data_IF_852183757087
#
_entry.id   IF_852183757087
#
_cell.length_a   1.000
_cell.length_b   1.000
_cell.length_c   1.000
_cell.angle_alpha   90.00
_cell.angle_beta   90.00
_cell.angle_gamma   90.00
#
_symmetry.space_group_name_H-M   'P 1'
#
loop_
_entity.id
_entity.type
_entity.pdbx_description
1 polymer ?
#
# COMPACT_ATOMS: atom_id res chain seq x y z
N UNK A 1 34.29 -1.05 -34.26
CA UNK A 1 35.01 -0.11 -33.53
C UNK A 1 34.53 1.29 -33.73
N UNK A 2 33.84 1.60 -35.13
CA UNK A 2 33.29 3.41 -35.31
C UNK A 2 31.65 3.25 -34.94
N UNK A 3 30.75 2.01 -35.13
CA UNK A 3 29.18 2.58 -34.65
C UNK A 3 28.68 2.32 -33.35
N UNK A 4 29.84 2.04 -32.45
CA UNK A 4 29.46 2.13 -30.60
C UNK A 4 29.70 3.79 -30.22
N UNK A 5 30.69 4.66 -30.99
CA UNK A 5 30.67 5.91 -30.77
C UNK A 5 29.85 6.93 -31.37
N UNK A 6 29.43 6.54 -32.70
CA UNK A 6 28.50 7.26 -33.06
C UNK A 6 27.12 7.13 -32.57
N UNK A 7 26.34 6.22 -31.81
CA UNK A 7 25.43 5.77 -30.97
C UNK A 7 25.12 6.19 -29.74
N UNK A 8 26.63 6.40 -29.58
CA UNK A 8 26.83 7.55 -27.81
C UNK A 8 26.62 9.06 -28.28
N UNK A 9 27.00 9.57 -29.35
CA UNK A 9 26.96 11.13 -30.14
C UNK A 9 25.95 11.45 -30.15
N UNK A 10 25.00 10.71 -30.83
CA UNK A 10 23.35 10.44 -31.00
C UNK A 10 22.56 10.98 -30.16
N UNK A 11 22.81 9.65 -29.14
CA UNK A 11 22.01 10.04 -28.11
C UNK A 11 22.43 11.22 -27.07
N UNK A 12 23.45 11.70 -27.09
CA UNK A 12 23.61 12.63 -26.63
C UNK A 12 23.50 13.94 -26.91
N UNK A 13 23.50 13.84 -28.40
CA UNK A 13 22.67 14.93 -28.84
C UNK A 13 21.39 14.98 -28.90
N UNK A 14 20.64 13.92 -29.09
CA UNK A 14 18.87 14.06 -28.41
C UNK A 14 19.04 14.18 -27.16
N UNK A 15 19.29 13.64 -26.17
CA UNK A 15 19.36 14.62 -24.70
C UNK A 15 19.52 15.85 -24.72
N UNK A 16 20.49 16.74 -25.30
CA UNK A 16 20.51 17.58 -25.63
C UNK A 16 19.45 18.37 -25.95
N UNK A 17 18.36 17.85 -27.17
CA UNK A 17 17.75 18.57 -27.63
C UNK A 17 16.64 18.71 -27.21
N UNK A 18 16.09 17.51 -26.55
CA UNK A 18 15.03 17.16 -25.55
C UNK A 18 14.92 18.25 -24.20
N UNK A 19 16.16 18.23 -23.71
CA UNK A 19 16.62 18.81 -22.83
C UNK A 19 16.56 20.62 -22.83
N UNK A 20 16.52 20.49 -24.21
CA UNK A 20 16.43 22.11 -24.30
C UNK A 20 15.52 22.54 -25.09
N UNK A 21 14.28 21.83 -26.03
CA UNK A 21 13.43 22.18 -26.73
C UNK A 21 12.02 22.10 -26.39
N UNK A 22 11.71 21.81 -24.76
CA UNK A 22 10.51 21.65 -24.42
C UNK A 22 10.09 22.77 -23.14
N UNK A 23 9.32 23.37 -23.97
CA UNK A 23 9.03 24.59 -22.85
C UNK A 23 7.92 23.93 -21.44
N UNK A 24 7.63 24.19 -20.57
CA UNK A 24 7.10 23.60 -19.39
C UNK A 24 5.42 22.89 -20.24
N UNK A 25 5.09 23.45 -21.05
CA UNK A 25 3.45 23.56 -21.86
C UNK A 25 3.87 22.04 -22.59
N UNK A 26 4.52 21.95 -23.38
CA UNK A 26 4.89 20.60 -24.45
C UNK A 26 5.10 19.41 -23.51
N UNK A 27 6.24 19.89 -22.23
CA UNK A 27 6.31 18.61 -21.62
C UNK A 27 5.48 18.67 -20.88
N UNK A 28 4.31 18.99 -19.67
CA UNK A 28 3.03 18.40 -19.74
C UNK A 28 2.14 18.17 -20.44
N UNK A 29 2.03 18.58 -22.08
CA UNK A 29 0.92 17.95 -22.54
C UNK A 29 1.55 16.25 -23.12
N UNK A 30 2.90 16.14 -23.27
CA UNK A 30 3.29 14.82 -23.22
C UNK A 30 3.06 14.13 -22.41
N UNK A 31 3.82 14.44 -21.20
CA UNK A 31 2.91 13.37 -20.15
C UNK A 31 1.54 13.37 -19.71
N UNK A 32 0.94 14.34 -20.09
CA UNK A 32 -0.32 14.22 -19.97
C UNK A 32 -0.91 12.58 -20.81
N UNK A 33 -0.24 12.43 -21.90
CA UNK A 33 -0.79 11.43 -22.95
C UNK A 33 -0.11 10.16 -22.21
N UNK A 34 0.26 10.09 -21.37
CA UNK A 34 0.78 8.62 -20.87
C UNK A 34 0.39 8.61 -19.55
N UNK A 35 -0.18 9.95 -18.92
CA UNK A 35 -0.66 10.21 -17.59
C UNK A 35 -2.34 8.78 -17.30
N UNK A 36 -2.06 7.54 -16.24
CA UNK A 36 -3.17 6.97 -15.48
C UNK A 36 -4.29 7.61 -16.10
N UNK A 37 -5.53 7.35 -15.99
CA UNK A 37 -6.89 7.52 -15.97
C UNK A 37 -6.99 8.92 -14.92
N UNK A 38 -6.16 8.95 -13.99
CA UNK A 38 -6.36 9.72 -12.92
C UNK A 38 -5.45 11.33 -13.00
N UNK A 39 -5.14 11.25 -14.10
CA UNK A 39 -3.79 11.90 -14.94
C UNK A 39 -2.44 11.94 -13.83
N UNK A 40 -1.99 11.04 -12.96
CA UNK A 40 -0.88 10.53 -12.33
C UNK A 40 -0.23 9.56 -12.78
N UNK A 41 1.24 10.38 -13.11
CA UNK A 41 2.24 9.57 -13.15
C UNK A 41 3.15 9.31 -12.05
N UNK A 42 3.71 8.44 -11.44
CA UNK A 42 4.73 8.21 -10.25
C UNK A 42 5.86 8.02 -10.73
N UNK A 43 6.82 9.05 -10.58
CA UNK A 43 8.18 9.17 -10.77
C UNK A 43 8.77 8.60 -9.47
N UNK A 44 9.18 7.77 -9.47
CA UNK A 44 10.07 7.23 -8.00
C UNK A 44 11.22 7.91 -8.45
N UNK A 45 12.05 8.51 -7.77
CA UNK A 45 13.19 8.58 -7.70
C UNK A 45 14.38 7.96 -7.02
N UNK A 46 15.10 6.99 -8.04
CA UNK A 46 16.46 6.19 -7.25
C UNK A 46 16.67 5.18 -6.55
N UNK A 47 16.00 4.94 -5.58
CA UNK A 47 15.85 3.54 -4.14
C UNK A 47 16.03 2.50 -4.55
N UNK A 48 16.22 1.15 -3.85
CA UNK A 48 16.40 -0.26 -3.89
C UNK A 48 14.93 -0.72 -3.83
N UNK A 49 14.02 -0.02 -3.84
CA UNK A 49 12.84 -0.93 -3.69
C UNK A 49 11.85 -0.50 -4.70
N UNK A 50 12.91 -0.83 -6.07
CA UNK A 50 12.45 0.14 -7.09
C UNK A 50 11.89 -1.50 -8.04
N UNK A 51 12.28 -2.17 -8.07
CA UNK A 51 12.05 -3.73 -9.43
C UNK A 51 10.63 -3.25 -9.47
N UNK A 52 9.60 -3.48 -8.82
CA UNK A 52 8.30 -3.73 -8.61
C UNK A 52 7.79 -2.32 -8.97
N UNK A 53 7.68 -1.07 -8.10
CA UNK A 53 7.62 -0.31 -8.65
C UNK A 53 7.82 0.55 -10.25
N UNK A 54 8.51 -0.21 -10.63
CA UNK A 54 9.05 0.03 -12.06
C UNK A 54 8.42 -0.82 -12.73
N UNK A 55 8.06 -1.85 -12.86
CA UNK A 55 7.28 -3.15 -13.17
C UNK A 55 5.67 -2.27 -13.04
N UNK A 56 5.55 -1.73 -11.75
CA UNK A 56 3.88 -1.39 -11.52
C UNK A 56 3.82 -0.06 -12.31
N UNK A 57 4.90 0.94 -12.59
CA UNK A 57 4.71 2.09 -13.41
C UNK A 57 4.46 1.71 -14.87
N UNK A 58 5.38 0.48 -15.23
CA UNK A 58 5.02 0.11 -16.88
C UNK A 58 3.63 -0.15 -17.10
N UNK A 59 3.02 -1.28 -16.16
CA UNK A 59 1.73 -1.49 -16.37
C UNK A 59 0.63 -0.77 -16.37
N UNK A 60 1.19 0.37 -15.25
CA UNK A 60 -0.46 0.98 -14.84
C UNK A 60 -0.10 2.52 -15.73
N UNK A 61 1.01 2.85 -16.38
CA UNK A 61 1.05 4.32 -16.48
C UNK A 61 1.83 4.80 -17.71
N UNK A 62 2.30 3.33 -18.58
CA UNK A 62 2.70 3.52 -19.94
C UNK A 62 1.87 2.74 -20.61
N UNK A 63 1.34 2.83 -21.64
CA UNK A 63 0.40 2.07 -22.60
C UNK A 63 1.23 1.55 -22.89
N UNK A 64 0.81 0.05 -23.16
CA UNK A 64 1.61 -1.17 -23.06
C UNK A 64 2.98 -1.29 -24.35
N UNK A 65 2.87 -0.49 -24.98
CA UNK A 65 4.19 -0.41 -25.81
C UNK A 65 4.78 0.57 -25.04
N UNK A 66 6.07 0.54 -24.53
CA UNK A 66 7.57 1.14 -25.07
C UNK A 66 8.27 0.49 -24.02
N UNK A 67 9.70 0.06 -24.46
CA UNK A 67 10.50 -0.85 -23.84
C UNK A 67 12.21 0.00 -22.70
N UNK A 68 12.07 1.24 -23.34
CA UNK A 68 13.67 2.29 -22.99
C UNK A 68 13.72 2.86 -21.89
N UNK A 69 12.67 3.24 -21.23
CA UNK A 69 12.88 4.08 -19.53
C UNK A 69 13.29 2.91 -18.96
N UNK A 70 12.63 1.66 -19.01
CA UNK A 70 13.08 0.06 -18.24
C UNK A 70 14.26 -0.36 -18.25
N UNK A 71 15.05 0.29 -20.03
CA UNK A 71 16.55 -0.76 -19.91
C UNK A 71 16.96 0.46 -18.77
N UNK A 72 16.78 1.80 -18.54
CA UNK A 72 17.89 2.45 -17.86
C UNK A 72 17.90 2.36 -17.03
N UNK A 73 16.46 2.25 -16.60
CA UNK A 73 16.31 1.93 -14.59
C UNK A 73 16.68 0.84 -14.24
N UNK A 74 16.76 -0.37 -14.95
CA UNK A 74 16.80 -1.81 -14.60
C UNK A 74 18.46 -1.66 -14.33
N UNK A 75 19.22 -1.11 -15.58
CA UNK A 75 20.84 -1.45 -14.74
C UNK A 75 20.91 -0.49 -13.81
N UNK A 76 20.38 0.85 -13.58
CA UNK A 76 20.59 1.54 -12.16
C UNK A 76 20.23 0.01 -11.03
N UNK A 77 19.05 -0.05 -11.07
CA UNK A 77 18.65 -0.85 -10.19
C UNK A 77 19.31 -1.94 -9.34
N UNK A 78 19.65 -2.64 -10.53
CA UNK A 78 20.78 -3.62 -10.63
C UNK A 78 21.83 -3.76 -9.81
N UNK A 79 22.17 -2.20 -9.91
CA UNK A 79 23.70 -2.39 -9.26
C UNK A 79 23.80 -1.96 -7.58
N UNK A 80 22.28 -1.56 -7.54
CA UNK A 80 22.03 -0.46 -6.02
C UNK A 80 21.30 -1.49 -5.15
N UNK A 81 21.56 -2.93 -4.61
CA UNK A 81 20.65 -3.67 -3.98
C UNK A 81 21.60 -3.25 -2.21
N UNK A 82 22.27 -2.36 -1.95
CA UNK A 82 22.61 -2.27 -0.94
C UNK A 82 22.89 -0.75 0.61
N UNK A 83 22.23 -0.04 -0.17
CA UNK A 83 22.33 1.72 0.32
C UNK A 83 20.86 2.07 0.98
N UNK A 84 20.68 2.88 1.60
CA UNK A 84 19.26 3.56 2.12
C UNK A 84 20.05 5.39 0.89
N UNK A 85 19.67 5.22 0.21
CA UNK A 85 19.65 5.70 -0.73
C UNK A 85 18.82 7.49 -0.70
N UNK A 86 18.01 7.35 0.24
CA UNK A 86 17.38 8.81 0.41
C UNK A 86 18.28 9.51 1.02
N UNK A 87 19.38 9.47 1.99
CA UNK A 87 20.09 9.78 3.03
C UNK A 87 21.51 10.02 1.91
N UNK A 88 22.01 9.44 0.90
CA UNK A 88 22.56 9.61 -0.05
C UNK A 88 22.21 10.69 -1.01
N UNK A 89 21.31 10.71 -1.88
CA UNK A 89 20.56 11.48 -2.70
C UNK A 89 19.98 12.79 -2.10
N UNK A 90 19.57 12.69 -0.28
CA UNK A 90 19.56 14.04 -0.12
C UNK A 90 20.70 14.86 -0.05
N UNK A 91 21.75 14.34 0.55
CA UNK A 91 22.85 15.11 1.21
C UNK A 91 23.69 14.82 -0.41
N UNK A 92 24.04 14.17 -1.53
CA UNK A 92 24.01 14.67 -2.56
C UNK A 92 23.19 15.95 -3.62
N UNK A 93 22.06 15.95 -3.16
CA UNK A 93 21.29 17.34 -3.64
C UNK A 93 22.13 18.36 -2.80
N UNK A 94 21.78 18.39 -1.30
CA UNK A 94 22.36 19.02 -0.67
C UNK A 94 23.65 19.48 -0.71
N UNK A 95 24.73 18.60 -0.92
CA UNK A 95 26.22 19.06 -1.38
C UNK A 95 26.50 19.90 -2.71
N UNK A 96 25.26 19.46 -3.69
CA UNK A 96 25.21 20.40 -5.08
C UNK A 96 24.66 21.39 -4.73
N UNK A 97 23.76 21.53 -4.10
CA UNK A 97 23.17 22.81 -3.44
C UNK A 97 24.14 23.80 -2.93
N UNK A 98 25.24 22.99 -2.29
CA UNK A 98 26.13 24.28 -0.96
C UNK A 98 27.30 24.18 -2.14
N UNK A 99 27.72 23.20 -3.13
CA UNK A 99 28.72 23.66 -4.05
C UNK A 99 28.51 24.42 -5.02
N UNK A 100 26.89 24.97 -5.08
CA UNK A 100 26.63 25.96 -6.06
C UNK A 100 26.06 27.15 -5.83
N UNK A 101 26.89 27.96 -4.76
CA UNK A 101 27.55 29.05 -5.29
C UNK A 101 28.20 29.35 -6.52
N UNK A 102 28.77 28.23 -7.39
CA UNK A 102 29.14 28.40 -8.56
C UNK A 102 29.07 26.76 -9.33
N UNK A 103 27.89 26.93 -10.87
CA UNK A 103 28.02 26.15 -12.11
C UNK A 103 27.70 25.17 -12.10
N UNK A 104 26.76 24.22 -11.96
CA UNK A 104 26.05 23.25 -13.09
C UNK A 104 26.26 23.53 -14.39
N UNK A 105 27.18 23.24 -14.67
CA UNK A 105 27.51 23.74 -16.52
C UNK A 105 26.89 23.37 -17.25
N UNK A 106 26.40 21.73 -17.59
CA UNK A 106 25.64 21.30 -17.90
C UNK A 106 23.77 20.72 -17.78
N UNK A 107 23.52 22.20 -17.18
CA UNK A 107 22.33 22.02 -16.62
C UNK A 107 21.70 23.37 -17.21
N UNK A 108 21.28 23.90 -18.25
CA UNK A 108 21.08 25.06 -18.91
C UNK A 108 20.05 25.77 -18.30
N UNK A 109 19.35 25.52 -17.33
CA UNK A 109 18.57 26.03 -16.26
C UNK A 109 18.34 25.00 -15.07
N UNK A 110 17.89 25.51 -14.02
CA UNK A 110 17.14 24.89 -12.54
C UNK A 110 15.82 25.37 -12.41
N UNK A 111 14.73 24.43 -13.02
CA UNK A 111 13.55 24.84 -12.84
C UNK A 111 12.80 24.81 -11.55
N UNK A 112 12.38 25.30 -10.85
CA UNK A 112 11.00 25.11 -10.04
C UNK A 112 9.86 24.29 -10.39
N UNK A 113 9.29 23.43 -10.55
CA UNK A 113 8.52 22.69 -10.73
C UNK A 113 6.61 23.33 -10.01
N UNK A 114 5.56 23.68 -10.32
CA UNK A 114 4.74 24.03 -10.15
C UNK A 114 4.04 22.58 -8.86
N UNK A 115 4.06 23.38 -7.63
CA UNK A 115 4.05 22.45 -6.59
C UNK A 115 2.96 21.66 -6.59
N UNK A 116 1.45 22.41 -7.12
CA UNK A 116 0.29 21.29 -7.58
C UNK A 116 0.53 20.20 -8.46
N UNK A 117 1.14 20.74 -9.14
CA UNK A 117 1.14 19.64 -10.62
C UNK A 117 1.96 18.11 -10.06
N UNK A 118 3.16 18.49 -9.74
CA UNK A 118 4.73 17.80 -9.19
C UNK A 118 4.73 17.85 -8.19
N UNK A 119 3.51 16.60 -7.43
CA UNK A 119 3.59 16.86 -6.08
C UNK A 119 4.46 15.44 -5.14
N UNK A 120 5.21 15.80 -4.05
CA UNK A 120 5.61 14.56 -3.56
C UNK A 120 4.46 13.83 -2.28
N UNK A 121 5.32 13.19 -2.11
CA UNK A 121 4.32 11.60 -1.41
C UNK A 121 3.60 11.74 -0.05
N UNK A 122 4.58 13.67 0.07
CA UNK A 122 3.33 14.05 1.29
C UNK A 122 2.94 14.96 0.90
N UNK A 123 2.65 15.41 0.17
CA UNK A 123 1.56 16.33 -0.08
C UNK A 123 0.42 15.19 -0.81
N UNK A 124 0.90 14.92 -1.80
CA UNK A 124 -0.26 13.46 -2.11
C UNK A 124 -0.83 12.83 -0.98
N UNK A 125 -0.46 11.85 -0.29
CA UNK A 125 -0.91 11.14 0.27
C UNK A 125 -1.57 11.39 1.59
N UNK A 126 -0.24 12.59 2.33
CA UNK A 126 -0.68 12.88 3.64
C UNK A 126 -1.46 14.54 3.64
N UNK A 127 -1.41 15.34 2.96
CA UNK A 127 -2.12 16.67 2.66
C UNK A 127 -3.09 16.71 1.68
N UNK A 128 -3.30 15.77 0.85
CA UNK A 128 -4.07 15.69 0.08
C UNK A 128 -5.23 14.62 0.52
N UNK A 129 -4.99 14.38 1.84
CA UNK A 129 -5.97 12.99 2.14
C UNK A 129 -6.34 11.80 2.12
N UNK A 130 -5.24 11.73 0.80
CA UNK A 130 -5.65 10.27 -0.20
C UNK A 130 -4.95 9.15 0.51
N UNK A 131 -5.88 8.81 1.73
CA UNK A 131 -5.33 7.56 2.35
C UNK A 131 -6.21 6.59 1.47
N UNK A 132 -7.05 6.29 0.95
CA UNK A 132 -7.63 5.50 0.39
C UNK A 132 -8.18 5.35 -0.82
N UNK A 133 -8.55 4.54 -1.48
CA UNK A 133 -8.84 4.10 -3.30
C UNK A 133 -10.02 5.40 -3.47
N UNK A 134 -11.11 5.63 -2.62
CA UNK A 134 -12.02 6.22 -3.04
C UNK A 134 -11.58 7.36 -1.80
N UNK A 135 -10.34 8.37 -2.06
CA UNK A 135 -10.44 9.34 -1.31
C UNK A 135 -9.86 10.53 -2.39
N UNK A 136 -10.53 11.68 -2.35
CA UNK A 136 -10.44 13.08 -3.09
C UNK A 136 -9.37 13.07 -4.30
N UNK A 137 -8.91 12.28 -5.62
CA UNK A 137 -8.01 12.76 -6.47
C UNK A 137 -7.53 14.31 -6.61
N UNK A 138 -6.19 13.54 -6.80
CA UNK A 138 -5.91 15.20 -7.37
C UNK A 138 -6.08 15.44 -8.64
N UNK A 139 -6.96 16.40 -9.23
CA UNK A 139 -7.31 16.43 -11.13
C UNK A 139 -6.25 16.99 -11.44
N UNK A 140 -5.41 18.02 -10.77
CA UNK A 140 -4.24 18.94 -11.59
C UNK A 140 -2.57 18.00 -11.71
N UNK A 141 -2.94 17.12 -10.97
CA UNK A 141 -1.39 15.91 -10.61
C UNK A 141 -0.77 15.39 -11.08
N UNK A 142 -0.20 16.16 -12.24
CA UNK A 142 0.37 15.16 -13.52
C UNK A 142 1.47 14.24 -12.30
N UNK A 143 2.45 14.54 -11.89
CA UNK A 143 3.44 13.82 -11.40
C UNK A 143 3.79 13.13 -9.91
N UNK A 144 3.89 12.58 -9.37
CA UNK A 144 4.12 12.20 -7.85
C UNK A 144 5.49 11.70 -7.45
N UNK A 145 6.42 12.87 -7.05
CA UNK A 145 7.92 11.97 -6.64
C UNK A 145 7.93 11.49 -5.26
N UNK A 146 8.64 10.40 -5.42
CA UNK A 146 8.76 9.35 -3.85
C UNK A 146 10.17 9.91 -3.77
N UNK A 147 10.05 10.46 -2.25
CA UNK A 147 10.98 10.82 -1.28
C UNK A 147 10.59 11.18 0.50
N UNK A 148 9.45 10.94 0.73
CA UNK A 148 8.70 10.71 2.16
C UNK A 148 8.08 9.80 3.04
N UNK A 149 7.71 9.03 2.00
CA UNK A 149 7.39 7.31 2.63
C UNK A 149 8.59 6.31 2.43
N UNK A 150 9.25 6.49 4.11
CA UNK A 150 10.36 5.39 4.35
C UNK A 150 9.92 3.97 4.09
N UNK A 151 11.22 2.95 3.33
CA UNK A 151 10.81 1.59 2.90
C UNK A 151 10.39 1.52 2.22
N UNK A 152 10.62 -0.27 1.31
CA UNK A 152 9.62 -0.85 0.06
C UNK A 152 8.78 -1.21 0.54
N UNK A 153 8.21 -1.71 1.83
CA UNK A 153 6.77 -2.30 2.56
C UNK A 153 6.13 -1.31 2.31
N UNK A 154 6.29 -0.15 3.11
CA UNK A 154 5.48 0.85 3.24
C UNK A 154 5.03 1.59 2.00
N UNK A 155 6.03 1.81 0.86
CA UNK A 155 5.42 2.40 -0.64
C UNK A 155 4.57 1.18 -1.14
N UNK A 156 4.50 0.04 -1.07
CA UNK A 156 4.22 -1.08 -1.97
C UNK A 156 2.16 -0.85 -1.17
N UNK A 157 2.45 -1.18 0.15
CA UNK A 157 1.08 -0.93 0.69
C UNK A 157 0.72 0.31 0.54
N UNK A 158 0.94 1.24 0.44
CA UNK A 158 0.47 2.61 0.09
C UNK A 158 -0.25 2.66 -1.07
N UNK A 159 0.26 2.07 -2.04
CA UNK A 159 -0.27 2.00 -3.76
C UNK A 159 -0.86 0.80 -4.05
N UNK A 160 -0.95 -0.15 -3.44
CA UNK A 160 -1.98 -1.27 -3.24
C UNK A 160 -3.44 -0.35 -2.52
N UNK A 161 -2.71 0.29 -1.39
CA UNK A 161 -3.96 0.88 -0.47
C UNK A 161 -4.98 1.60 -1.85
N UNK A 162 -4.76 2.32 -2.36
CA UNK A 162 -4.84 3.06 -3.54
C UNK A 162 -5.17 2.50 -4.86
N UNK A 163 -5.27 1.13 -4.94
CA UNK A 163 -5.03 1.08 -6.41
C UNK A 163 -4.58 1.54 -7.35
N UNK A 164 -3.24 2.10 -7.02
CA UNK A 164 -2.47 2.44 -8.07
C UNK A 164 -0.74 1.24 -8.21
N UNK A 165 -1.78 0.18 -7.35
CA UNK A 165 -0.44 -1.08 -7.39
C UNK A 165 -0.95 -1.81 -8.35
N UNK A 166 -0.47 -2.60 -9.60
CA UNK A 166 -1.15 -3.71 -10.74
C UNK A 166 -0.17 -4.55 -10.81
N UNK A 167 1.13 -4.76 -10.37
CA UNK A 167 2.32 -5.40 -10.11
C UNK A 167 1.76 -6.89 -9.21
N UNK A 168 1.41 -7.69 -9.52
CA UNK A 168 1.18 -8.98 -9.15
C UNK A 168 2.08 -10.20 -8.90
N UNK A 169 2.90 -10.01 -8.25
CA UNK A 169 3.99 -10.82 -7.75
C UNK A 169 3.32 -12.11 -7.33
N UNK A 170 3.79 -13.33 -7.57
CA UNK A 170 3.72 -14.63 -7.24
C UNK A 170 1.82 -14.67 -7.32
N UNK A 171 1.51 -14.19 -8.16
CA UNK A 171 0.12 -14.23 -7.62
C UNK A 171 -0.75 -13.68 -6.74
N UNK A 172 -0.05 -12.59 -5.76
CA UNK A 172 -0.44 -12.11 -4.96
C UNK A 172 -1.91 -11.39 -5.08
N UNK A 173 -2.69 -10.99 -6.17
CA UNK A 173 -3.87 -11.12 -6.73
C UNK A 173 -4.41 -11.73 -7.34
N UNK A 174 -4.15 -12.13 -8.47
CA UNK A 174 -4.67 -12.93 -8.81
C UNK A 174 -4.63 -15.12 -8.43
N UNK A 175 -4.18 -15.26 -7.70
CA UNK A 175 -4.23 -16.31 -6.57
C UNK A 175 -5.74 -17.18 -6.50
N UNK A 176 -6.17 -18.02 -7.13
CA UNK A 176 -7.24 -18.22 -6.53
C UNK A 176 -7.78 -19.10 -6.29
N UNK A 177 -6.63 -20.08 -5.17
CA UNK A 177 -6.98 -20.86 -3.91
C UNK A 177 -6.82 -20.58 -2.72
N UNK A 178 -6.10 -19.18 -2.53
CA UNK A 178 -5.87 -18.19 -1.29
C UNK A 178 -7.51 -18.03 -0.99
N UNK A 179 -7.22 -18.51 0.40
CA UNK A 179 -8.42 -18.37 1.45
C UNK A 179 -8.16 -16.64 2.37
N UNK A 180 -9.46 -16.27 2.64
CA UNK A 180 -9.40 -14.81 3.19
C UNK A 180 -10.05 -14.58 4.15
N UNK A 181 -9.83 -13.61 5.28
CA UNK A 181 -10.62 -13.37 6.45
C UNK A 181 -10.67 -11.59 6.35
N UNK A 182 -12.16 -11.53 6.37
CA UNK A 182 -12.18 -10.01 6.35
C UNK A 182 -12.43 -9.39 7.88
N UNK A 183 -12.60 -8.40 8.35
CA UNK A 183 -13.00 -7.80 9.50
C UNK A 183 -13.53 -5.84 8.60
N UNK A 184 -14.65 -5.87 9.60
CA UNK A 184 -14.97 -4.28 9.72
C UNK A 184 -14.41 -3.63 11.09
N UNK A 185 -13.82 -2.48 10.67
CA UNK A 185 -13.80 -1.57 11.99
C UNK A 185 -14.88 -0.84 11.85
N UNK A 186 -15.94 -1.06 12.79
CA UNK A 186 -17.67 -0.42 12.72
C UNK A 186 -16.81 1.01 14.04
N UNK A 187 -17.48 2.27 13.48
CA UNK A 187 -17.06 3.19 14.69
C UNK A 187 -17.50 3.02 16.27
N UNK A 188 -16.91 3.23 16.98
CA UNK A 188 -16.95 2.55 18.72
C UNK A 188 -17.03 3.95 19.07
N UNK A 189 -17.90 3.79 20.37
CA UNK A 189 -17.93 4.71 21.33
C UNK A 189 -16.71 5.33 22.44
N UNK A 190 -16.08 4.49 22.31
CA UNK A 190 -14.62 4.15 23.34
C UNK A 190 -13.43 5.14 22.85
N UNK A 191 -13.01 5.62 23.00
CA UNK A 191 -11.89 6.68 22.46
C UNK A 191 -10.30 5.78 22.74
N UNK A 192 -10.30 4.50 21.94
CA UNK A 192 -8.63 3.96 22.01
C UNK A 192 -8.04 3.40 21.03
N UNK A 193 -6.83 3.94 20.21
CA UNK A 193 -6.53 3.18 19.34
C UNK A 193 -5.65 1.63 19.45
N UNK A 194 -5.93 1.41 21.25
CA UNK A 194 -5.43 0.00 21.11
C UNK A 194 -6.42 -0.90 20.89
N UNK A 195 -7.57 -0.55 20.85
CA UNK A 195 -9.06 -1.54 20.07
C UNK A 195 -8.40 -1.54 18.80
N UNK A 196 -8.36 -1.16 17.97
CA UNK A 196 -8.00 -0.86 16.71
C UNK A 196 -6.61 -2.34 16.21
N UNK A 197 -5.50 -2.37 17.22
CA UNK A 197 -4.71 -3.28 17.43
C UNK A 197 -4.89 -4.10 17.71
N UNK A 198 -5.93 -4.45 18.75
CA UNK A 198 -6.24 -5.81 19.80
C UNK A 198 -6.88 -6.85 18.66
N UNK A 199 -8.05 -5.49 17.66
CA UNK A 199 -8.74 -6.15 16.87
C UNK A 199 -7.41 -7.14 15.64
N UNK A 200 -6.91 -6.37 15.17
CA UNK A 200 -5.98 -6.71 14.20
C UNK A 200 -5.12 -8.02 14.84
N UNK A 201 -4.44 -7.23 15.66
CA UNK A 201 -3.93 -8.96 16.59
C UNK A 201 -4.88 -10.07 16.46
N UNK A 202 -6.26 -9.85 16.51
CA UNK A 202 -7.30 -10.68 16.60
C UNK A 202 -7.15 -11.26 15.30
N UNK A 203 -7.19 -10.45 14.28
CA UNK A 203 -7.64 -10.60 12.76
C UNK A 203 -6.61 -11.70 12.23
N UNK A 204 -4.91 -11.52 12.47
CA UNK A 204 -4.42 -11.87 12.59
C UNK A 204 -4.19 -13.80 13.26
N UNK A 205 -4.34 -13.74 14.30
CA UNK A 205 -4.52 -14.97 14.77
C UNK A 205 -5.93 -15.92 14.77
N UNK A 206 -6.53 -15.42 14.33
CA UNK A 206 -7.93 -16.44 13.80
C UNK A 206 -7.17 -16.33 12.33
N UNK A 207 -6.64 -15.51 11.35
CA UNK A 207 -6.31 -16.18 10.30
C UNK A 207 -5.01 -17.13 10.23
N UNK A 208 -4.54 -17.23 11.14
CA UNK A 208 -3.37 -17.93 11.22
C UNK A 208 -3.81 -19.35 11.57
N UNK A 209 -5.24 -19.76 12.73
CA UNK A 209 -5.69 -20.68 13.54
C UNK A 209 -6.53 -21.79 11.85
N UNK A 210 -7.24 -20.19 11.07
CA UNK A 210 -8.09 -20.96 10.03
C UNK A 210 -7.00 -20.80 8.79
N UNK A 211 -5.77 -20.77 8.64
CA UNK A 211 -5.06 -20.86 7.26
C UNK A 211 -5.52 -19.51 6.31
N UNK A 212 -5.59 -18.86 6.78
CA UNK A 212 -6.36 -17.32 5.17
C UNK A 212 -5.40 -16.26 5.82
N UNK A 213 -5.29 -15.47 4.61
CA UNK A 213 -4.81 -14.39 4.49
C UNK A 213 -5.94 -12.98 5.04
N UNK A 214 -5.56 -12.18 6.05
CA UNK A 214 -6.24 -11.13 6.64
C UNK A 214 -6.37 -9.87 4.99
N UNK A 215 -7.63 -9.36 5.01
CA UNK A 215 -7.93 -8.31 4.24
C UNK A 215 -8.09 -7.44 5.25
N UNK A 216 -7.15 -6.15 5.44
CA UNK A 216 -7.53 -4.58 6.32
C UNK A 216 -8.50 -4.37 6.04
N UNK A 217 -9.08 -3.78 7.57
CA UNK A 217 -9.89 -2.88 7.30
C UNK A 217 -10.10 -1.22 7.16
N UNK A 218 -10.58 -0.53 7.20
CA UNK A 218 -10.28 0.75 7.45
C UNK A 218 -9.74 1.06 9.06
N UNK A 219 -9.05 2.03 9.21
CA UNK A 219 -8.91 2.26 10.87
C UNK A 219 -9.51 3.62 11.00
N UNK A 220 -9.51 3.70 12.20
CA UNK A 220 -9.85 5.35 12.48
C UNK A 220 -9.17 5.84 13.77
N UNK A 221 -8.89 6.69 13.37
CA UNK A 221 -7.72 8.03 14.10
C UNK A 221 -8.96 8.09 15.48
N UNK A 222 -8.41 7.89 16.67
CA UNK A 222 -8.93 8.21 18.10
C UNK A 222 -9.56 10.04 17.97
N UNK A 223 -10.97 9.95 18.49
CA UNK A 223 -11.03 11.54 18.66
C UNK A 223 -11.55 11.77 17.71
N UNK A 224 -11.48 11.82 15.71
CA UNK A 224 -11.06 12.87 14.76
C UNK A 224 -13.09 12.36 13.56
N UNK A 225 -12.95 10.71 13.75
CA UNK A 225 -14.50 10.17 12.77
C UNK A 225 -13.67 10.12 11.49
N UNK A 226 -11.97 10.75 11.86
CA UNK A 226 -11.50 10.28 10.91
C UNK A 226 -10.38 8.68 10.56
N UNK A 227 -10.57 8.32 9.56
CA UNK A 227 -10.00 7.25 8.79
C UNK A 227 -8.44 7.28 8.36
N UNK A 228 -7.37 6.61 8.95
CA UNK A 228 -6.20 6.39 8.23
C UNK A 228 -5.66 4.92 8.13
N UNK A 229 -4.81 4.68 7.29
CA UNK A 229 -4.10 3.51 6.86
C UNK A 229 -3.11 2.90 7.85
N UNK A 230 -3.03 1.55 7.87
CA UNK A 230 -2.39 0.77 8.81
C UNK A 230 -0.85 1.61 8.97
N UNK A 231 -0.46 1.78 8.12
CA UNK A 231 1.13 2.93 8.17
C UNK A 231 1.03 4.07 8.90
N UNK A 232 -0.37 4.67 9.53
CA UNK A 232 -0.26 5.56 10.46
C UNK A 232 -0.03 5.05 12.03
N UNK A 233 -0.12 4.00 12.10
CA UNK A 233 -0.38 3.10 13.75
C UNK A 233 1.21 2.52 13.66
N UNK A 234 1.44 1.90 12.90
CA UNK A 234 2.55 0.51 12.55
C UNK A 234 3.66 1.20 11.47
N UNK A 235 4.61 0.53 12.16
CA UNK A 235 5.57 0.89 10.75
C UNK A 235 5.71 -0.52 9.70
N UNK A 236 5.24 -0.07 8.57
CA UNK A 236 5.08 -1.49 7.63
C UNK A 236 6.20 -2.53 7.32
N UNK A 237 6.99 -2.08 7.44
CA UNK A 237 8.51 -3.02 7.38
C UNK A 237 8.64 -3.27 8.80
N UNK A 238 8.38 -3.36 9.51
CA UNK A 238 8.60 -4.35 11.21
C UNK A 238 7.42 -5.47 11.05
N UNK A 239 6.00 -5.19 10.54
CA UNK A 239 4.78 -5.57 10.19
C UNK A 239 5.54 -6.56 9.19
N UNK A 240 5.66 -6.14 7.90
CA UNK A 240 6.18 -7.21 6.98
C UNK A 240 6.98 -8.34 7.42
N UNK A 241 8.11 -7.79 8.13
CA UNK A 241 9.49 -9.11 8.40
C UNK A 241 8.60 -10.25 9.35
N UNK A 242 7.04 -10.07 10.25
CA UNK A 242 6.32 -11.01 10.55
C UNK A 242 5.58 -11.45 9.45
N UNK A 243 4.99 -10.87 8.90
CA UNK A 243 3.34 -11.07 8.11
C UNK A 243 3.46 -10.62 6.66
N UNK A 244 4.46 -10.92 5.79
CA UNK A 244 4.24 -10.41 4.74
C UNK A 244 4.07 -11.73 4.03
N UNK A 245 2.50 -11.30 3.14
CA UNK A 245 1.61 -11.94 2.43
C UNK A 245 0.69 -12.73 3.53
N UNK A 246 0.91 -12.39 4.66
CA UNK A 246 -0.27 -12.62 5.62
C UNK A 246 -1.59 -11.43 5.62
N UNK A 247 -1.35 -10.22 4.94
CA UNK A 247 -2.69 -9.60 4.74
C UNK A 247 -2.49 -9.25 3.63
N UNK A 248 -3.49 -8.53 3.02
CA UNK A 248 -3.96 -7.48 1.89
C UNK A 248 -4.67 -5.94 2.47
N UNK A 249 -4.40 -4.98 1.75
CA UNK A 249 -5.02 -3.76 1.79
C UNK A 249 -6.44 -4.04 1.99
N UNK A 250 -7.08 -2.83 2.38
CA UNK A 250 -8.71 -2.55 2.37
C UNK A 250 -9.48 -3.04 1.19
N UNK A 251 -8.91 -2.35 -0.07
CA UNK A 251 -9.50 -2.10 -1.49
C UNK A 251 -8.71 -3.65 -2.43
N UNK A 252 -8.52 -4.86 -1.32
CA UNK A 252 -7.74 -5.87 -2.37
C UNK A 252 -8.69 -6.24 -3.04
N UNK A 253 -9.74 -6.70 -2.51
CA UNK A 253 -11.09 -7.36 -3.40
C UNK A 253 -11.89 -6.14 -4.71
N UNK A 254 -11.63 -4.88 -4.56
CA UNK A 254 -11.85 -4.31 -5.98
C UNK A 254 -10.59 -4.19 -6.99
N UNK A 255 -9.66 -4.57 -6.67
CA UNK A 255 -8.47 -4.81 -7.67
C UNK A 255 -8.94 -5.87 -8.94
N UNK A 256 -8.64 -5.26 -9.90
CA UNK A 256 -9.17 -6.37 -10.94
C UNK A 256 -8.45 -7.11 -11.52
N UNK A 257 -7.35 -7.83 -10.83
CA UNK A 257 -6.68 -9.00 -10.65
C UNK A 257 -7.46 -9.98 -10.15
N UNK A 258 -8.01 -8.93 -8.90
CA UNK A 258 -9.20 -10.60 -8.01
C UNK A 258 -9.51 -10.82 -8.61
N UNK A 259 -9.45 -12.62 -8.65
CA UNK A 259 -10.46 -13.47 -9.88
C UNK A 259 -11.99 -12.87 -8.81
N UNK A 260 -12.71 -13.23 -10.18
CA UNK A 260 -14.34 -12.86 -9.64
C UNK A 260 -14.74 -13.65 -9.07
N UNK A 261 -14.39 -15.16 -8.97
CA UNK A 261 -14.85 -16.10 -8.31
C UNK A 261 -14.90 -16.00 -5.96
N UNK A 262 -13.28 -15.52 -6.47
CA UNK A 262 -13.01 -14.91 -4.94
C UNK A 262 -14.02 -13.97 -4.24
N UNK A 263 -13.95 -12.86 -5.12
CA UNK A 263 -15.10 -11.39 -4.84
C UNK A 263 -16.31 -12.13 -4.54
N UNK A 264 -17.24 -12.77 -5.33
CA UNK A 264 -18.44 -13.50 -5.01
C UNK A 264 -18.61 -14.30 -4.19
N UNK A 265 -17.70 -15.21 -3.79
CA UNK A 265 -17.47 -16.12 -2.65
C UNK A 265 -16.90 -15.76 -1.37
N UNK A 266 -18.29 -14.84 -0.64
CA UNK A 266 -18.08 -14.61 0.83
C UNK A 266 -19.28 -15.17 1.31
N UNK A 267 -18.90 -15.34 2.62
CA UNK A 267 -19.65 -15.92 3.75
C UNK A 267 -21.09 -14.68 4.15
N UNK A 268 -21.87 -14.97 4.63
CA UNK A 268 -22.95 -13.88 5.53
C UNK A 268 -21.95 -13.21 6.59
N UNK A 269 -21.88 -12.23 7.33
CA UNK A 269 -21.18 -11.01 8.29
C UNK A 269 -21.54 -12.31 9.86
N UNK A 270 -20.21 -12.87 10.57
CA UNK A 270 -20.16 -13.46 11.69
C UNK A 270 -19.77 -11.98 12.76
N UNK A 271 -20.57 -12.71 13.89
CA UNK A 271 -20.18 -11.50 14.97
C UNK A 271 -19.63 -12.51 16.04
N UNK A 272 -18.64 -12.29 16.60
CA UNK A 272 -18.38 -13.17 17.82
C UNK A 272 -18.99 -12.39 19.35
N UNK A 273 -19.50 -12.88 20.01
CA UNK A 273 -20.36 -11.69 21.52
C UNK A 273 -19.64 -12.41 22.20
N UNK A 274 -18.72 -11.52 22.87
CA UNK A 274 -18.27 -11.44 24.61
C UNK A 274 -18.51 -10.00 25.16
N UNK A 275 -18.75 -9.91 26.29
CA UNK A 275 -19.07 -8.46 27.49
C UNK A 275 -18.18 -7.61 27.09
N UNK A 276 -17.13 -7.78 26.46
CA UNK A 276 -15.94 -6.38 26.56
C UNK A 276 -16.86 -6.00 24.65
N UNK A 277 -16.96 -7.06 23.43
CA UNK A 277 -17.24 -6.32 22.40
C UNK A 277 -18.59 -5.90 22.38
N UNK A 278 -19.45 -5.95 23.39
CA UNK A 278 -20.89 -5.44 23.56
C UNK A 278 -20.69 -4.02 23.90
N UNK A 279 -19.90 -4.17 24.97
CA UNK A 279 -19.22 -2.95 25.66
C UNK A 279 -18.69 -1.79 24.88
N UNK A 280 -17.67 -2.44 23.92
CA UNK A 280 -16.32 -1.42 23.17
C UNK A 280 -17.94 -0.92 22.25
N UNK A 281 -18.66 -2.02 21.50
CA UNK A 281 -20.29 -1.73 20.22
C UNK A 281 -21.21 -0.39 20.61
N UNK A 282 -21.56 -1.02 22.30
CA UNK A 282 -22.77 0.08 22.46
C UNK A 282 -24.00 -0.84 22.10
N UNK A 283 -24.04 -1.44 20.93
CA UNK A 283 -25.53 -2.46 20.44
C UNK A 283 -24.73 -3.78 19.38
N UNK A 284 -26.47 -4.01 19.53
CA UNK A 284 -26.09 -5.11 18.79
C UNK A 284 -26.13 -5.47 17.02
N UNK A 285 -24.99 -5.61 16.53
CA UNK A 285 -24.94 -5.55 15.28
C UNK A 285 -26.11 -5.94 14.28
N UNK A 286 -26.85 -5.41 13.43
CA UNK A 286 -28.01 -6.08 12.96
C UNK A 286 -27.68 -7.19 11.74
N UNK A 287 -28.42 -8.13 11.24
CA UNK A 287 -28.41 -8.79 10.02
C UNK A 287 -26.63 -9.83 10.47
N UNK A 288 -26.41 -10.07 12.07
CA UNK A 288 -24.98 -11.13 11.48
C UNK A 288 -25.58 -12.32 12.06
N UNK A 289 -24.81 -13.11 11.64
CA UNK A 289 -24.83 -14.63 12.57
C UNK A 289 -23.59 -14.28 13.95
N UNK A 290 -24.40 -14.00 14.56
CA UNK A 290 -24.01 -13.68 16.79
C UNK A 290 -23.59 -15.60 16.88
N UNK A 291 -21.89 -15.28 17.14
CA UNK A 291 -21.48 -16.51 17.97
C UNK A 291 -21.09 -16.42 19.51
N UNK A 292 -21.81 -17.13 20.16
CA UNK A 292 -21.42 -16.91 21.59
C UNK A 292 -20.60 -18.04 22.34
N UNK A 293 -19.94 -18.11 23.17
CA UNK A 293 -19.56 -18.86 24.07
C UNK A 293 -20.72 -19.35 25.06
N UNK A 294 -20.70 -20.34 25.36
CA UNK A 294 -21.67 -21.32 26.47
C UNK A 294 -21.11 -21.54 27.62
N UNK A 295 -19.95 -20.41 28.02
CA UNK A 295 -19.50 -20.45 29.41
C UNK A 295 -18.39 -19.41 29.28
N UNK A 296 -17.93 -18.78 30.40
CA UNK A 296 -16.89 -18.05 30.31
C UNK A 296 -15.06 -18.66 30.07
N UNK A 297 -15.31 -19.43 29.17
CA UNK A 297 -13.88 -20.29 28.76
C UNK A 297 -13.78 -18.83 27.48
N UNK A 298 -12.66 -18.63 27.75
CA UNK A 298 -11.90 -17.86 26.52
C UNK A 298 -11.56 -18.23 25.37
N UNK A 299 -11.75 -17.43 24.22
CA UNK A 299 -11.70 -18.51 22.81
C UNK A 299 -10.45 -18.93 22.79
N UNK A 300 -10.38 -20.15 22.20
CA UNK A 300 -9.14 -20.91 22.40
C UNK A 300 -9.00 -21.45 20.82
N UNK A 301 -8.31 -21.61 20.15
CA UNK A 301 -7.81 -22.25 18.67
C UNK A 301 -8.99 -23.73 18.42
N UNK A 302 -9.20 -24.33 19.25
CA UNK A 302 -10.13 -25.46 18.94
C UNK A 302 -11.81 -24.79 19.17
N UNK A 303 -11.92 -23.57 20.11
CA UNK A 303 -13.34 -22.83 19.61
C UNK A 303 -13.27 -22.58 18.08
N UNK A 304 -12.18 -21.63 17.43
CA UNK A 304 -12.23 -21.20 16.21
C UNK A 304 -12.14 -21.84 15.56
N UNK A 305 -11.78 -23.35 15.46
CA UNK A 305 -11.88 -24.13 14.73
C UNK A 305 -13.24 -25.17 14.09
N UNK A 306 -14.03 -24.98 15.65
CA UNK A 306 -15.18 -25.30 15.58
C UNK A 306 -16.51 -24.53 14.79
N UNK A 307 -16.51 -23.08 15.01
CA UNK A 307 -17.16 -22.40 14.78
C UNK A 307 -16.56 -22.07 12.85
N UNK A 308 -15.30 -22.00 12.71
CA UNK A 308 -15.31 -21.59 11.56
C UNK A 308 -14.16 -22.57 10.32
N UNK A 309 -13.44 -23.52 11.07
CA UNK A 309 -13.02 -24.49 10.29
C UNK A 309 -13.62 -25.26 9.20
N UNK A 310 -14.53 -25.37 9.20
CA UNK A 310 -15.80 -25.96 8.12
C UNK A 310 -15.71 -24.96 6.92
N UNK A 311 -15.66 -23.68 7.37
CA UNK A 311 -16.13 -22.64 6.25
C UNK A 311 -15.10 -22.87 4.83
N UNK A 312 -16.01 -23.15 3.67
CA UNK A 312 -15.19 -22.79 2.40
C UNK A 312 -14.98 -22.03 1.45
N UNK A 313 -16.09 -20.84 2.01
CA UNK A 313 -15.90 -19.42 1.28
C UNK A 313 -14.59 -19.05 1.04
N UNK A 314 -14.62 -18.73 0.09
CA UNK A 314 -12.89 -18.03 -0.31
C UNK A 314 -13.01 -17.06 0.72
N UNK A 315 -14.09 -15.99 1.10
CA UNK A 315 -13.82 -14.91 2.67
C UNK A 315 -14.96 -14.99 3.10
N UNK A 316 -14.42 -15.44 4.35
CA UNK A 316 -14.73 -15.27 5.88
C UNK A 316 -15.31 -14.05 6.46
N UNK A 317 -16.16 -13.28 6.38
CA UNK A 317 -16.77 -11.84 6.87
C UNK A 317 -17.19 -12.07 8.13
N UNK A 318 -16.18 -11.07 8.71
CA UNK A 318 -16.54 -10.74 9.67
C UNK A 318 -16.61 -9.07 10.59
N UNK A 319 -17.82 -8.79 11.24
CA UNK A 319 -18.23 -8.03 11.62
C UNK A 319 -17.43 -7.00 12.33
N UNK A 320 -16.72 -7.09 13.25
CA UNK A 320 -15.99 -6.55 13.77
C UNK A 320 -15.03 -7.73 14.88
N UNK A 321 -13.88 -7.31 15.13
CA UNK A 321 -12.71 -8.12 16.18
C UNK A 321 -12.79 -7.46 17.99
N UNK A 322 -13.42 -6.06 18.03
CA UNK A 322 -13.37 -5.54 19.12
C UNK A 322 -13.66 -6.70 20.27
N UNK A 323 -12.51 -6.56 21.49
CA UNK A 323 -13.29 -7.33 22.53
C UNK A 323 -13.13 -8.51 22.76
N UNK A 324 -12.34 -9.03 21.94
CA UNK A 324 -12.35 -10.55 21.38
C UNK A 324 -10.49 -11.23 22.11
N UNK A 325 -9.74 -10.54 22.09
CA UNK A 325 -8.69 -11.02 22.84
C UNK A 325 -8.32 -9.32 23.23
N UNK A 326 -7.64 -9.09 24.63
CA UNK A 326 -6.94 -7.55 24.83
C UNK A 326 -5.38 -8.56 25.08
N UNK A 327 -4.25 -7.06 24.79
CA UNK A 327 -2.90 -7.13 24.73
C UNK A 327 -2.21 -7.86 26.13
N UNK A 328 -3.28 -8.34 27.31
CA UNK A 328 -2.66 -8.97 28.45
C UNK A 328 -2.63 -10.77 27.85
N UNK A 329 -3.57 -10.68 27.39
CA UNK A 329 -3.86 -12.18 26.73
C UNK A 329 -4.06 -12.29 25.47
N UNK A 330 -3.04 -12.48 24.93
CA UNK A 330 -2.81 -13.19 23.36
C UNK A 330 -2.87 -15.14 23.71
N UNK A 331 -4.13 -16.04 23.04
CA UNK A 331 -3.63 -17.43 23.71
C UNK A 331 -2.23 -18.07 22.63
N UNK A 332 -1.35 -18.36 23.41
CA UNK A 332 -0.19 -19.17 22.90
C UNK A 332 -0.72 -20.09 21.53
N UNK A 333 0.23 -20.26 20.95
CA UNK A 333 -0.49 -21.51 20.09
C UNK A 333 -0.38 -22.62 20.46
N UNK A 334 -0.17 -23.23 21.83
CA UNK A 334 0.57 -24.14 22.85
C UNK A 334 -0.92 -24.19 23.71
N UNK A 335 -1.53 -23.52 24.14
CA UNK A 335 -2.76 -23.27 24.30
C UNK A 335 -3.87 -24.31 24.60
N UNK A 336 -3.95 -25.46 24.48
CA UNK A 336 -4.92 -26.29 25.28
C UNK A 336 -5.06 -26.74 26.62
N UNK A 337 -6.80 -26.46 26.36
CA UNK A 337 -7.24 -26.43 28.00
C UNK A 337 -6.44 -26.87 29.01
#
# INVERSE_FOLDING_TARGET
MYAQAEATNETAKLEKIIVSALTNKEYNAELTKYASKENVIILALTDSSFLDMAFNFYETSIQSTRRLIFFLVKKVCLFIRRWDLQGALNNELKAAVIKNNTSFSNFSQIQILDDNKYQNRRKYFLRGHRFYHDSATCPQCIIVHNNWIISTEAKRYRFREVLLWSYDENGYFSNSTTKYLMYSNVPYTINSSNIELDALKTALYLSHVLNRVVILPRFHVTNKEEERTLNNWIKIACLDYHFYEKYRENVFLLHPKVPPAIKKDQTSTFWIKTEESMTILGYLPPNVTSLTLSSNKKISAQIIEHWFGGQRSAVLNLHSLYGIYNTKYMPNTNDTE
#
